data_IF_205546029491
#
_entry.id   IF_205546029491
#
_cell.length_a   1.000
_cell.length_b   1.000
_cell.length_c   1.000
_cell.angle_alpha   90.00
_cell.angle_beta   90.00
_cell.angle_gamma   90.00
#
_symmetry.space_group_name_H-M   'P 1'
#
loop_
_entity.id
_entity.type
_entity.pdbx_description
1 polymer ?
#
# COMPACT_ATOMS: atom_id res chain seq x y z
N UNK A 1 -47.06 -28.26 -31.58
CA UNK A 1 -45.10 -28.49 -31.32
C UNK A 1 -44.26 -27.20 -31.61
N UNK A 2 -45.38 -25.81 -32.01
CA UNK A 2 -44.76 -24.67 -31.90
C UNK A 2 -44.51 -24.42 -30.55
N UNK A 3 -45.37 -24.53 -29.71
CA UNK A 3 -45.07 -24.03 -28.02
C UNK A 3 -44.26 -24.58 -27.49
N UNK A 4 -44.07 -26.06 -27.59
CA UNK A 4 -43.48 -27.40 -27.10
C UNK A 4 -41.34 -26.83 -27.37
N UNK A 5 -41.26 -26.21 -28.73
CA UNK A 5 -40.11 -25.93 -28.83
C UNK A 5 -39.58 -24.47 -28.42
N UNK A 6 -40.85 -23.51 -27.83
CA UNK A 6 -40.75 -22.45 -27.17
C UNK A 6 -40.08 -22.47 -25.57
N UNK A 7 -40.58 -23.43 -25.11
CA UNK A 7 -40.60 -23.87 -23.37
C UNK A 7 -38.66 -24.73 -23.50
N UNK A 8 -38.42 -25.50 -24.79
CA UNK A 8 -37.16 -25.98 -24.84
C UNK A 8 -36.09 -24.86 -25.09
N UNK A 9 -36.09 -24.08 -25.74
CA UNK A 9 -35.24 -22.65 -26.09
C UNK A 9 -35.25 -21.69 -24.75
N UNK A 10 -36.47 -21.27 -23.88
CA UNK A 10 -36.22 -20.88 -22.95
C UNK A 10 -35.85 -21.87 -21.76
N UNK A 11 -35.51 -22.85 -21.44
CA UNK A 11 -34.89 -23.66 -20.58
C UNK A 11 -33.72 -23.78 -20.65
N UNK A 12 -33.62 -23.81 -22.22
CA UNK A 12 -31.66 -24.19 -22.17
C UNK A 12 -30.89 -22.78 -22.30
N UNK A 13 -31.41 -21.37 -22.10
CA UNK A 13 -31.09 -20.02 -21.98
C UNK A 13 -30.88 -20.11 -20.30
N UNK A 14 -31.43 -20.69 -19.19
CA UNK A 14 -31.71 -20.73 -18.24
C UNK A 14 -29.99 -21.16 -17.36
N UNK A 15 -29.43 -22.11 -18.37
CA UNK A 15 -28.26 -22.79 -17.91
C UNK A 15 -27.28 -22.20 -17.81
N UNK A 16 -27.15 -21.07 -19.24
CA UNK A 16 -25.84 -20.08 -18.88
C UNK A 16 -25.83 -19.42 -18.38
N UNK A 17 -26.30 -19.62 -16.76
CA UNK A 17 -25.82 -18.86 -15.61
C UNK A 17 -24.17 -19.40 -15.19
N UNK A 18 -22.98 -18.53 -15.93
CA UNK A 18 -22.27 -18.35 -15.57
C UNK A 18 -21.82 -17.95 -14.05
N UNK A 19 -21.23 -18.73 -13.45
CA UNK A 19 -21.04 -18.17 -12.02
C UNK A 19 -20.13 -17.38 -12.50
N UNK A 20 -20.75 -16.07 -12.05
CA UNK A 20 -19.77 -14.77 -12.08
C UNK A 20 -18.56 -14.83 -10.46
N UNK A 21 -17.79 -15.58 -11.19
CA UNK A 21 -16.60 -15.77 -9.83
C UNK A 21 -16.27 -13.92 -10.06
N UNK A 22 -17.25 -13.71 -8.87
CA UNK A 22 -16.17 -12.45 -7.90
C UNK A 22 -14.75 -12.46 -7.58
N UNK A 23 -14.30 -12.49 -8.53
CA UNK A 23 -13.20 -11.78 -8.66
C UNK A 23 -12.66 -11.06 -6.83
N UNK A 24 -12.30 -12.04 -6.02
CA UNK A 24 -11.65 -12.02 -4.54
C UNK A 24 -10.66 -11.39 -4.74
N UNK A 25 -10.87 -9.98 -4.99
CA UNK A 25 -9.13 -9.46 -5.50
C UNK A 25 -8.08 -9.57 -4.73
N UNK A 26 -6.97 -9.55 -5.90
CA UNK A 26 -5.73 -9.97 -5.22
C UNK A 26 -5.57 -9.16 -3.86
N UNK A 27 -5.26 -10.13 -2.71
CA UNK A 27 -4.98 -8.87 -1.50
C UNK A 27 -3.59 -8.38 -1.62
N UNK A 28 -3.35 -6.94 -1.46
CA UNK A 28 -2.16 -6.50 -1.27
C UNK A 28 -2.07 -6.56 0.45
N UNK A 29 -0.63 -7.01 -0.09
CA UNK A 29 0.50 -6.96 1.34
C UNK A 29 1.46 -6.05 1.89
N UNK A 30 1.23 -5.15 2.56
CA UNK A 30 1.89 -4.28 3.15
C UNK A 30 3.47 -4.98 3.87
N UNK A 31 4.70 -4.63 3.55
CA UNK A 31 5.55 -5.12 4.98
C UNK A 31 5.75 -4.12 5.74
N UNK A 32 5.96 -4.58 6.92
CA UNK A 32 6.76 -2.87 7.45
C UNK A 32 7.94 -3.88 8.13
N UNK A 33 8.87 -3.34 8.57
CA UNK A 33 9.59 -3.48 10.12
C UNK A 33 9.02 -2.82 11.61
N UNK A 34 9.28 -3.98 12.33
CA UNK A 34 8.03 -4.04 13.70
C UNK A 34 8.04 -2.41 14.37
N UNK A 35 7.81 -1.33 13.72
CA UNK A 35 7.78 -0.26 14.22
C UNK A 35 6.60 0.49 14.11
N UNK A 36 5.92 1.11 14.92
CA UNK A 36 4.56 1.60 15.77
C UNK A 36 4.65 2.60 14.63
N UNK A 37 5.46 3.79 14.55
CA UNK A 37 5.47 4.61 13.39
C UNK A 37 5.19 3.70 11.66
N UNK A 38 5.64 2.59 11.44
CA UNK A 38 5.14 2.17 9.98
C UNK A 38 4.01 1.19 10.09
N UNK A 39 3.90 0.79 11.14
CA UNK A 39 2.32 0.05 11.45
C UNK A 39 1.30 1.19 11.27
N UNK A 40 1.53 2.58 12.37
CA UNK A 40 0.16 3.49 11.69
C UNK A 40 0.48 4.18 10.59
N UNK A 41 1.52 4.41 9.70
CA UNK A 41 1.49 4.61 8.19
C UNK A 41 0.78 4.04 7.58
N UNK A 42 1.43 2.46 7.41
CA UNK A 42 0.63 1.08 6.89
C UNK A 42 -0.85 1.11 7.24
N UNK A 43 -1.29 1.36 8.37
CA UNK A 43 -2.76 1.09 8.48
C UNK A 43 -3.47 2.58 7.81
N UNK A 44 -3.02 3.84 8.29
CA UNK A 44 -3.18 4.92 6.98
C UNK A 44 -3.45 4.10 5.16
N UNK A 45 -2.61 3.57 5.03
CA UNK A 45 -2.49 3.60 3.30
C UNK A 45 -3.24 2.16 3.32
N UNK A 46 -3.04 1.09 4.40
CA UNK A 46 -4.67 0.05 4.34
C UNK A 46 -5.78 0.75 4.65
N UNK A 47 -6.10 1.48 5.33
CA UNK A 47 -7.48 2.14 5.48
C UNK A 47 -7.65 2.50 4.10
N UNK A 48 -6.70 3.73 3.76
CA UNK A 48 -7.54 4.36 2.28
C UNK A 48 -7.95 3.73 1.26
N UNK A 49 -6.65 2.73 0.89
CA UNK A 49 -7.01 1.24 -0.19
C UNK A 49 -8.23 1.11 0.08
N UNK A 50 -8.45 0.36 0.78
CA UNK A 50 -9.44 -0.73 1.32
C UNK A 50 -10.90 0.41 1.33
N UNK A 51 -10.99 1.16 1.80
CA UNK A 51 -12.65 2.17 1.73
C UNK A 51 -12.51 2.82 0.28
N UNK A 52 -11.52 2.98 -0.07
CA UNK A 52 -11.87 4.16 -1.63
C UNK A 52 -11.43 3.04 -2.92
N UNK A 53 -10.79 1.81 -2.64
CA UNK A 53 -11.06 0.92 -3.89
C UNK A 53 -11.71 -0.50 -4.15
N UNK A 54 -12.04 -0.45 -2.38
CA UNK A 54 -12.97 -2.20 -1.99
C UNK A 54 -11.36 -3.11 -2.52
N UNK A 55 -10.13 -2.67 -2.47
CA UNK A 55 -9.36 -3.93 -1.97
C UNK A 55 -9.07 -4.29 -0.67
N UNK A 56 -8.65 -5.74 -0.80
CA UNK A 56 -8.25 -6.41 0.69
C UNK A 56 -7.14 -5.90 0.89
N UNK A 57 -6.26 -5.64 2.12
CA UNK A 57 -5.19 -5.23 2.36
C UNK A 57 -4.59 -5.63 3.90
N UNK A 58 -3.27 -6.56 3.84
CA UNK A 58 -3.09 -6.86 4.71
C UNK A 58 -1.60 -6.53 5.11
N UNK A 59 -1.17 -5.98 6.36
CA UNK A 59 0.06 -5.41 6.97
C UNK A 59 0.65 -6.99 7.89
N UNK A 60 2.08 -6.97 7.16
CA UNK A 60 2.96 -8.21 7.27
C UNK A 60 3.92 -7.47 8.04
N UNK A 61 4.20 -7.78 9.76
CA UNK A 61 5.16 -7.01 9.98
C UNK A 61 6.60 -8.67 9.99
N UNK A 62 7.72 -7.82 9.89
CA UNK A 62 9.07 -8.32 9.97
C UNK A 62 9.57 -7.97 10.89
N UNK A 63 10.92 -9.16 11.68
CA UNK A 63 11.69 -8.52 12.66
C UNK A 63 13.12 -7.84 12.02
N UNK A 64 13.56 -8.24 10.75
CA UNK A 64 14.49 -7.94 10.24
C UNK A 64 14.11 -6.75 8.94
N UNK A 65 14.39 -5.90 8.56
CA UNK A 65 14.62 -5.33 7.38
C UNK A 65 15.08 -6.36 6.12
N UNK A 66 16.05 -6.60 6.38
CA UNK A 66 16.21 -8.08 5.16
C UNK A 66 15.58 -8.67 4.86
N UNK A 67 14.23 -9.29 5.82
CA UNK A 67 13.11 -9.86 5.79
C UNK A 67 11.80 -9.57 4.99
N UNK A 68 11.86 -7.96 4.98
CA UNK A 68 10.48 -7.28 4.41
C UNK A 68 11.30 -6.82 2.61
N UNK A 69 12.49 -6.84 2.06
CA UNK A 69 13.13 -7.03 1.18
C UNK A 69 13.06 -8.26 0.72
N UNK A 70 13.25 -9.19 0.97
CA UNK A 70 13.22 -10.91 0.89
C UNK A 70 11.67 -10.85 0.24
N UNK A 71 10.89 -11.00 1.21
CA UNK A 71 9.52 -11.24 1.40
C UNK A 71 9.01 -10.40 -0.65
N UNK A 72 9.32 -9.07 -0.54
CA UNK A 72 9.37 -8.11 -1.28
C UNK A 72 9.79 -9.06 -3.15
N UNK A 73 10.85 -9.48 -3.21
CA UNK A 73 11.80 -10.60 -4.04
C UNK A 73 10.73 -11.34 -3.97
N UNK A 74 10.19 -12.38 -3.67
CA UNK A 74 9.55 -13.40 -3.42
C UNK A 74 7.75 -13.00 -3.86
N UNK A 75 7.41 -11.70 -3.38
CA UNK A 75 6.31 -11.28 -4.37
C UNK A 75 5.10 -11.78 -3.12
N UNK A 76 5.89 -11.57 -2.00
CA UNK A 76 4.55 -12.38 -0.81
C UNK A 76 4.22 -10.58 -0.17
N UNK A 77 5.22 -9.56 -0.42
CA UNK A 77 4.26 -8.62 -0.62
C UNK A 77 4.63 -7.75 -1.65
N UNK A 78 3.45 -6.55 -1.70
CA UNK A 78 3.65 -5.57 -2.97
C UNK A 78 3.91 -4.23 -2.28
N UNK A 79 4.21 -3.86 -1.39
CA UNK A 79 4.30 -2.33 -0.24
C UNK A 79 5.59 -2.45 0.51
N UNK A 80 5.65 -1.71 0.47
CA UNK A 80 6.95 -1.21 1.46
C UNK A 80 6.69 0.15 2.03
N UNK A 81 6.57 0.48 3.29
CA UNK A 81 6.96 1.42 3.95
C UNK A 81 8.25 2.17 4.73
N UNK A 82 9.00 3.23 3.63
CA UNK A 82 10.42 3.25 3.52
C UNK A 82 10.65 4.56 4.12
N UNK A 83 11.90 5.16 4.44
CA UNK A 83 12.88 6.48 4.83
C UNK A 83 13.87 6.60 4.21
N UNK A 84 14.11 7.61 3.77
CA UNK A 84 15.34 7.68 3.09
C UNK A 84 17.17 7.12 3.31
N UNK A 85 16.89 6.71 4.92
CA UNK A 85 18.50 6.73 5.36
C UNK A 85 18.49 5.52 5.74
N UNK A 86 17.11 4.40 5.91
CA UNK A 86 17.30 2.83 5.70
C UNK A 86 17.52 2.72 4.01
N UNK A 87 17.06 3.46 3.53
CA UNK A 87 16.97 2.90 1.82
C UNK A 87 18.20 3.63 0.84
N UNK A 88 18.90 4.24 1.42
CA UNK A 88 20.53 4.11 1.24
C UNK A 88 21.63 3.16 1.63
N UNK A 89 21.13 2.90 3.02
CA UNK A 89 22.20 1.40 3.35
C UNK A 89 21.37 0.32 2.83
N UNK A 90 20.04 0.15 2.42
CA UNK A 90 19.34 -1.04 1.32
C UNK A 90 20.11 -1.50 0.05
N UNK A 91 20.52 0.10 -0.69
CA UNK A 91 20.98 0.33 -1.91
C UNK A 91 22.61 0.07 -1.86
N UNK A 92 23.83 0.22 -0.28
CA UNK A 92 24.83 0.03 -0.38
C UNK A 92 25.08 1.27 -0.70
N UNK A 93 24.77 2.75 -0.68
CA UNK A 93 25.19 3.64 -0.74
C UNK A 93 25.46 4.63 0.07
N UNK A 94 26.31 5.59 0.16
CA UNK A 94 26.58 6.35 1.13
C UNK A 94 25.40 7.23 1.20
N UNK A 95 24.67 7.99 2.22
CA UNK A 95 23.84 8.89 2.77
C UNK A 95 24.05 10.10 1.66
N UNK A 96 23.16 10.20 0.98
CA UNK A 96 23.02 11.85 -0.04
C UNK A 96 22.41 13.04 0.90
N UNK A 97 22.99 14.06 1.88
CA UNK A 97 21.96 15.12 1.95
C UNK A 97 21.74 15.63 1.63
N UNK A 98 21.13 16.06 -0.05
CA UNK A 98 20.51 16.91 -0.90
C UNK A 98 19.47 16.05 -1.01
N UNK A 99 18.51 16.56 -1.03
CA UNK A 99 16.89 16.37 -0.91
C UNK A 99 16.41 15.46 -2.22
N UNK A 100 16.71 16.47 -3.29
CA UNK A 100 16.56 16.24 -5.06
C UNK A 100 17.35 15.26 -5.22
N UNK A 101 18.67 15.36 -5.23
CA UNK A 101 19.71 14.29 -6.09
C UNK A 101 19.63 12.75 -4.91
N UNK A 102 19.47 12.93 -4.09
CA UNK A 102 19.46 11.68 -3.30
C UNK A 102 18.34 10.97 -3.50
N UNK A 103 17.15 11.77 -3.60
CA UNK A 103 15.64 10.72 -3.89
C UNK A 103 15.40 10.57 -5.35
N UNK A 104 15.88 11.59 -6.58
CA UNK A 104 16.19 11.16 -7.74
C UNK A 104 16.89 9.78 -7.99
N UNK A 105 18.14 9.74 -7.16
CA UNK A 105 18.65 8.39 -7.08
C UNK A 105 18.47 7.47 -6.30
N UNK A 106 17.30 7.25 -5.06
CA UNK A 106 16.87 6.16 -4.80
C UNK A 106 15.79 5.77 -5.72
N UNK A 107 15.08 6.66 -6.20
CA UNK A 107 13.83 6.42 -7.53
C UNK A 107 14.80 5.49 -8.80
N UNK A 108 16.11 5.90 -9.20
CA UNK A 108 16.59 5.11 -9.87
C UNK A 108 17.15 3.68 -9.61
N UNK A 109 17.61 3.73 -8.27
CA UNK A 109 18.45 2.28 -7.84
C UNK A 109 17.25 1.47 -7.16
N UNK A 110 16.32 1.77 -6.80
CA UNK A 110 15.32 0.56 -6.74
C UNK A 110 14.69 0.53 -7.91
N UNK A 111 14.06 1.24 -8.86
CA UNK A 111 13.78 0.46 -10.29
C UNK A 111 14.62 -0.06 -10.61
N UNK A 112 15.63 0.11 -10.59
CA UNK A 112 16.80 -1.07 -11.53
C UNK A 112 17.55 -2.03 -10.90
N UNK A 113 17.54 -2.09 -9.26
CA UNK A 113 18.06 -3.19 -8.80
C UNK A 113 17.29 -3.89 -8.27
N UNK A 114 15.78 -3.57 -7.70
CA UNK A 114 14.65 -3.89 -6.57
C UNK A 114 13.60 -4.37 -7.16
N UNK A 115 13.09 -3.69 -8.84
CA UNK A 115 12.37 -3.44 -9.85
C UNK A 115 11.07 -2.98 -8.48
N UNK A 116 11.22 -1.71 -7.81
CA UNK A 116 10.36 -1.19 -7.07
C UNK A 116 10.67 0.25 -7.35
N UNK A 117 8.98 0.74 -7.20
CA UNK A 117 9.16 2.18 -7.61
C UNK A 117 8.84 3.01 -6.60
N UNK A 118 9.76 4.09 -6.34
CA UNK A 118 9.49 4.87 -5.05
C UNK A 118 8.61 6.01 -5.39
N UNK A 119 7.63 6.12 -4.30
CA UNK A 119 6.23 7.08 -4.55
C UNK A 119 6.69 8.47 -3.63
N UNK A 120 5.86 9.42 -3.80
CA UNK A 120 5.74 11.21 -2.82
C UNK A 120 6.06 10.29 -1.21
N UNK A 121 6.81 11.45 -0.90
CA UNK A 121 6.50 11.18 0.77
C UNK A 121 5.17 11.10 1.32
N UNK A 122 4.79 10.94 2.18
CA UNK A 122 3.39 10.84 2.61
C UNK A 122 3.50 12.46 3.89
N UNK A 123 4.59 12.62 4.45
CA UNK A 123 5.50 13.22 5.30
C UNK A 123 5.94 12.88 6.57
N UNK A 124 6.19 13.74 7.39
CA UNK A 124 6.86 12.82 8.50
C UNK A 124 7.95 13.88 8.77
N UNK A 125 8.75 13.65 10.10
CA UNK A 125 9.90 14.03 10.34
C UNK A 125 11.01 12.89 11.30
N UNK A 126 11.85 11.85 10.65
CA UNK A 126 11.85 12.03 8.99
C UNK A 126 10.65 11.52 7.92
N UNK A 127 11.03 11.85 7.13
CA UNK A 127 9.96 11.68 5.89
C UNK A 127 9.47 10.21 5.72
N UNK A 128 8.96 9.80 5.19
CA UNK A 128 8.11 8.50 5.37
C UNK A 128 7.29 8.31 3.66
N UNK A 129 7.81 7.36 2.91
CA UNK A 129 7.06 6.86 1.01
C UNK A 129 6.61 5.95 1.06
N UNK A 130 5.61 5.42 0.15
CA UNK A 130 5.68 4.23 -0.17
C UNK A 130 6.26 3.63 -1.04
N UNK A 131 6.53 2.47 -1.29
CA UNK A 131 7.16 2.01 -2.51
C UNK A 131 6.79 0.78 -2.38
N UNK A 132 6.51 0.72 -4.13
CA UNK A 132 5.66 -0.35 -4.47
C UNK A 132 6.48 -1.46 -5.47
N UNK A 133 6.47 -3.03 -5.44
CA UNK A 133 7.06 -3.31 -6.40
C UNK A 133 5.90 -3.30 -7.97
N UNK A 134 6.87 -3.80 -8.76
CA UNK A 134 6.71 -3.16 -10.27
C UNK A 134 5.01 -4.29 -10.68
N UNK A 135 4.92 -5.56 -10.08
CA UNK A 135 4.11 -6.35 -10.49
C UNK A 135 3.22 -5.86 -9.42
N UNK A 136 2.90 -5.02 -8.20
CA UNK A 136 1.93 -4.47 -7.91
C UNK A 136 1.15 -3.23 -8.25
N UNK A 137 2.31 -2.35 -8.89
CA UNK A 137 2.31 -1.07 -9.99
C UNK A 137 1.28 -1.46 -10.89
N UNK A 138 1.32 -3.05 -11.43
CA UNK A 138 0.77 -3.16 -12.70
C UNK A 138 -0.44 -3.93 -12.91
N UNK A 139 -0.54 -4.20 -11.37
CA UNK A 139 -1.71 -4.82 -11.06
C UNK A 139 -2.77 -4.01 -10.62
N UNK A 140 -2.13 -2.86 -9.93
CA UNK A 140 -3.29 -1.18 -9.42
C UNK A 140 -2.59 -0.13 -9.85
N UNK A 141 -2.88 0.14 -10.82
CA UNK A 141 -2.06 1.57 -11.94
C UNK A 141 -2.80 2.26 -10.83
N UNK A 142 -3.80 2.55 -10.29
CA UNK A 142 -4.07 3.61 -9.63
C UNK A 142 -3.80 4.17 -8.37
N UNK A 143 -3.28 3.00 -7.78
CA UNK A 143 -2.66 3.21 -6.28
C UNK A 143 -1.84 4.02 -6.25
N UNK A 144 -0.90 4.33 -7.23
CA UNK A 144 0.01 5.84 -6.92
C UNK A 144 -0.66 7.28 -6.74
N UNK A 145 -1.58 7.30 -7.65
CA UNK A 145 -2.55 8.56 -7.52
C UNK A 145 -3.83 8.44 -6.24
N UNK A 146 -4.11 7.32 -5.73
CA UNK A 146 -4.76 7.52 -4.52
C UNK A 146 -3.66 7.86 -3.77
N UNK A 147 -2.39 7.04 -3.20
CA UNK A 147 -1.78 7.39 -2.65
C UNK A 147 -0.94 8.49 -2.27
N UNK A 148 -0.98 9.17 -3.09
CA UNK A 148 -0.93 10.53 -3.67
C UNK A 148 -1.13 11.39 -3.09
N UNK A 149 -2.77 11.16 -2.41
CA UNK A 149 -3.58 11.87 -1.62
C UNK A 149 -3.40 11.96 -0.26
N UNK A 150 -1.99 11.35 0.20
CA UNK A 150 -1.89 11.62 1.27
C UNK A 150 -0.55 11.98 1.54
N UNK A 151 -0.13 12.59 0.51
CA UNK A 151 1.09 13.49 0.70
C UNK A 151 1.12 14.75 1.29
N UNK A 152 2.03 14.98 1.93
CA UNK A 152 2.17 16.42 2.90
C UNK A 152 0.87 16.43 3.64
N UNK A 153 0.07 15.38 4.02
CA UNK A 153 -1.16 15.61 5.11
C UNK A 153 -0.49 15.18 6.72
N UNK A 154 0.74 14.27 6.42
CA UNK A 154 1.77 13.90 7.66
C UNK A 154 2.56 15.12 8.18
N UNK A 155 2.07 16.49 8.75
CA UNK A 155 2.91 17.57 9.30
C UNK A 155 3.62 16.83 10.52
N UNK A 156 4.24 17.48 10.83
CA UNK A 156 4.96 16.98 12.15
C UNK A 156 4.38 17.29 13.46
N UNK A 157 3.52 17.88 13.64
CA UNK A 157 2.54 18.46 14.70
C UNK A 157 1.86 17.11 14.46
N UNK A 158 1.16 16.90 13.36
CA UNK A 158 0.15 15.45 13.44
C UNK A 158 0.59 14.38 13.07
N UNK A 159 2.11 13.91 12.59
CA UNK A 159 2.59 12.84 12.87
C UNK A 159 2.94 12.74 14.35
N UNK A 160 3.34 13.51 14.86
CA UNK A 160 3.44 13.61 16.34
C UNK A 160 2.23 13.12 17.50
N UNK A 161 1.34 13.78 17.31
CA UNK A 161 0.35 13.68 18.05
C UNK A 161 -0.42 12.35 17.33
N UNK A 162 -0.52 11.56 16.06
CA UNK A 162 -0.95 10.32 16.05
C UNK A 162 -0.12 9.36 16.15
N UNK A 163 1.32 9.49 16.22
CA UNK A 163 2.20 8.55 16.81
C UNK A 163 1.66 8.70 18.42
N UNK A 164 1.93 9.58 19.45
CA UNK A 164 1.68 9.13 20.46
C UNK A 164 -0.03 8.87 20.77
N UNK A 165 -0.53 8.99 20.15
CA UNK A 165 -1.76 7.83 20.21
C UNK A 165 -2.04 6.91 19.61
N UNK A 166 -1.16 6.32 18.89
CA UNK A 166 -1.17 4.86 18.39
C UNK A 166 -0.44 4.30 19.66
N UNK A 167 0.90 4.75 20.54
CA UNK A 167 1.19 4.05 21.37
C UNK A 167 0.56 3.95 23.06
N UNK A 168 -0.91 4.78 23.05
CA UNK A 168 -1.47 4.87 24.11
C UNK A 168 -1.92 2.98 23.81
N UNK A 169 -3.28 3.06 24.19
CA UNK A 169 -4.22 1.64 24.33
C UNK A 169 -5.22 1.42 22.84
N UNK A 170 -5.14 2.91 22.53
CA UNK A 170 -6.37 2.91 21.00
C UNK A 170 -4.86 2.26 19.50
N UNK A 171 -6.22 1.41 19.26
CA UNK A 171 -5.59 0.14 17.71
C UNK A 171 -5.18 0.97 16.93
N UNK A 172 -4.17 1.21 16.58
CA UNK A 172 -3.04 2.09 15.37
C UNK A 172 -3.89 2.56 13.88
N UNK A 173 -4.59 1.32 13.86
CA UNK A 173 -6.12 0.93 12.93
C UNK A 173 -6.87 2.28 13.08
N UNK A 174 -7.69 2.30 14.30
CA UNK A 174 -8.70 3.37 14.72
C UNK A 174 -8.09 4.97 14.55
N UNK A 175 -6.90 5.03 14.84
CA UNK A 175 -6.15 6.12 14.71
C UNK A 175 -5.90 6.59 13.53
N UNK A 176 -5.49 5.54 12.56
CA UNK A 176 -5.27 6.02 11.12
C UNK A 176 -6.89 6.62 10.28
N UNK A 177 -8.22 5.63 10.71
CA UNK A 177 -9.58 5.73 10.37
C UNK A 177 -9.60 6.85 10.56
N UNK A 178 -9.81 7.52 11.99
CA UNK A 178 -10.54 8.63 12.26
C UNK A 178 -9.57 9.68 11.72
N UNK A 179 -8.50 9.68 11.65
CA UNK A 179 -7.05 11.03 10.90
C UNK A 179 -7.98 11.11 9.59
N UNK A 180 -8.19 9.58 8.47
CA UNK A 180 -8.39 9.88 7.46
C UNK A 180 -9.64 10.53 7.04
N UNK A 181 -10.74 10.45 8.24
CA UNK A 181 -12.11 10.97 7.99
C UNK A 181 -12.13 12.62 7.92
N UNK A 182 -11.04 12.64 9.65
CA UNK A 182 -11.05 14.49 9.48
C UNK A 182 -10.43 15.05 8.57
N UNK A 183 -9.11 14.36 7.60
CA UNK A 183 -9.14 14.66 6.36
C UNK A 183 -9.93 14.71 5.08
N UNK A 184 -11.32 14.38 5.27
CA UNK A 184 -11.98 13.62 3.85
C UNK A 184 -11.87 12.97 3.11
N UNK A 185 -10.45 11.94 3.45
CA UNK A 185 -10.01 10.92 2.26
C UNK A 185 -10.91 9.86 2.54
N UNK A 186 -11.57 9.76 3.44
CA UNK A 186 -12.57 8.59 3.33
C UNK A 186 -13.96 8.80 4.49
#
# INVERSE_FOLDING_TARGET
MKNFFAVLVLALMLVVSHEASACVGKVLYIGISNSPVEQLIAEMVATLVTERTGTSVKIVSFKETKEVYAAARKGEIGLVIENRDRAFDVIGKPRDNNAKTGQETLKREYQKTLHMVWLDSLGGTPPYAPVLTTDTLSSLPALPKLLNKLSGILTEDAYNKLVKSARSDEKPKKVARDFLKAKRLI
#
